data_IF_090739919433
#
_entry.id   IF_090739919433
#
_cell.length_a   1.000
_cell.length_b   1.000
_cell.length_c   1.000
_cell.angle_alpha   90.00
_cell.angle_beta   90.00
_cell.angle_gamma   90.00
#
_symmetry.space_group_name_H-M   'P 1'
#
loop_
_entity.id
_entity.type
_entity.pdbx_description
1 polymer ?
#
# COMPACT_ATOMS: atom_id res chain seq x y z
N UNK A 1 19.96 -9.20 -23.39
CA UNK A 1 19.82 -9.15 -22.19
C UNK A 1 20.22 -7.90 -21.27
N UNK A 2 18.77 -8.12 -20.40
CA UNK A 2 18.34 -6.87 -19.86
C UNK A 2 19.01 -6.76 -18.39
N UNK A 3 19.71 -5.76 -18.16
CA UNK A 3 20.24 -5.39 -16.87
C UNK A 3 19.62 -3.88 -16.21
N UNK A 4 19.34 -4.94 -15.18
CA UNK A 4 18.02 -3.46 -14.45
C UNK A 4 19.41 -2.81 -13.05
N UNK A 5 19.65 -1.61 -13.37
CA UNK A 5 20.26 -1.03 -12.36
C UNK A 5 19.49 -0.74 -11.07
N UNK A 6 20.26 -1.43 -9.79
CA UNK A 6 19.74 -1.33 -8.88
C UNK A 6 20.53 -0.34 -7.73
N UNK A 7 20.26 0.40 -7.18
CA UNK A 7 21.17 1.54 -6.32
C UNK A 7 20.69 1.44 -5.09
N UNK A 8 22.10 1.63 -4.03
CA UNK A 8 21.88 1.33 -2.71
C UNK A 8 22.02 3.04 -1.95
N UNK A 9 21.00 3.44 -1.01
CA UNK A 9 21.26 4.92 -0.72
C UNK A 9 22.14 4.60 1.00
N UNK A 10 23.11 5.49 0.98
CA UNK A 10 23.96 5.57 2.75
C UNK A 10 23.28 6.60 3.31
N UNK A 11 23.46 6.10 4.85
CA UNK A 11 22.15 6.94 5.50
C UNK A 11 23.32 8.62 6.01
N UNK A 12 22.16 9.70 6.25
CA UNK A 12 22.80 10.63 7.13
C UNK A 12 21.75 11.13 8.18
N UNK A 13 22.37 11.42 8.97
CA UNK A 13 21.53 11.51 10.67
C UNK A 13 20.72 12.90 10.75
N UNK A 14 19.70 12.28 11.10
CA UNK A 14 18.38 13.31 11.12
C UNK A 14 18.07 14.69 12.01
N UNK A 15 17.94 15.36 11.34
CA UNK A 15 17.42 16.95 12.10
C UNK A 15 15.91 16.99 12.17
N UNK A 16 15.31 16.97 12.82
CA UNK A 16 13.30 17.22 12.83
C UNK A 16 13.27 18.80 12.24
N UNK A 17 12.95 18.74 11.39
CA UNK A 17 11.98 20.39 10.73
C UNK A 17 10.49 19.68 10.43
N UNK A 18 9.46 20.90 10.91
CA UNK A 18 8.16 20.98 10.90
C UNK A 18 7.74 20.64 9.76
N UNK A 19 7.16 20.13 9.42
CA UNK A 19 6.29 19.85 7.47
C UNK A 19 4.66 20.58 7.91
N UNK A 20 4.66 21.76 7.20
CA UNK A 20 3.34 22.45 7.16
C UNK A 20 3.03 22.07 5.65
N UNK A 21 1.31 21.20 5.26
CA UNK A 21 1.05 20.80 4.30
C UNK A 21 0.25 22.20 3.80
N UNK A 22 0.03 22.72 2.64
CA UNK A 22 -0.62 23.78 2.29
C UNK A 22 -1.92 22.47 1.79
N UNK A 23 -3.23 23.17 1.99
CA UNK A 23 -4.47 22.84 1.29
C UNK A 23 -4.31 24.05 0.40
N UNK A 24 -4.94 23.39 -1.14
CA UNK A 24 -5.62 23.92 -1.62
C UNK A 24 -6.13 23.74 -3.07
N UNK A 25 -7.22 23.65 -3.42
CA UNK A 25 -8.32 23.24 -5.24
C UNK A 25 -7.49 23.28 -6.19
N UNK A 26 -7.79 22.69 -7.29
CA UNK A 26 -8.69 21.64 -7.72
C UNK A 26 -9.50 20.99 -9.14
N UNK A 27 -9.78 20.08 -9.52
CA UNK A 27 -10.14 19.81 -10.46
C UNK A 27 -11.36 18.40 -10.31
N UNK A 28 -12.42 18.54 -10.46
CA UNK A 28 -13.41 17.63 -10.57
C UNK A 28 -13.05 15.99 -10.82
N UNK A 29 -13.32 15.32 -9.45
CA UNK A 29 -13.89 14.32 -9.02
C UNK A 29 -14.80 14.08 -9.38
N UNK A 30 -16.02 12.64 -9.78
CA UNK A 30 -17.38 13.04 -9.94
C UNK A 30 -17.63 13.30 -8.95
N UNK A 31 -18.71 13.98 -8.44
CA UNK A 31 -19.25 14.64 -6.92
C UNK A 31 -19.58 13.64 -6.24
N UNK A 32 -20.22 12.99 -7.09
CA UNK A 32 -21.30 11.17 -6.34
C UNK A 32 -19.71 10.14 -5.74
N UNK A 33 -18.49 10.25 -6.07
CA UNK A 33 -17.60 9.17 -5.40
C UNK A 33 -16.65 9.88 -4.10
N UNK A 34 -16.96 9.69 -3.51
CA UNK A 34 -16.28 10.38 -2.08
C UNK A 34 -14.61 9.63 -2.17
N UNK A 35 -14.17 10.45 -1.33
CA UNK A 35 -12.50 10.39 -1.48
C UNK A 35 -11.95 9.02 -0.42
N UNK A 36 -11.52 7.83 -0.82
CA UNK A 36 -11.57 6.92 -0.48
C UNK A 36 -10.53 6.81 0.93
N UNK A 37 -10.69 6.55 2.20
CA UNK A 37 -9.74 6.39 3.25
C UNK A 37 -8.49 5.15 3.21
N UNK A 38 -7.10 5.56 3.52
CA UNK A 38 -6.40 4.72 3.32
C UNK A 38 -6.59 3.07 4.09
N UNK A 39 -6.94 3.02 4.92
CA UNK A 39 -7.38 1.63 5.30
C UNK A 39 -8.84 1.03 4.86
N UNK A 40 -9.85 2.04 4.18
CA UNK A 40 -11.13 1.41 3.29
C UNK A 40 -10.09 0.82 2.29
N UNK A 41 -9.42 1.26 1.71
CA UNK A 41 -7.96 1.30 0.23
C UNK A 41 -7.55 0.02 0.59
N UNK A 42 -7.20 -0.81 1.90
CA UNK A 42 -6.53 -1.73 2.27
C UNK A 42 -7.26 -2.77 2.35
N UNK A 43 -8.78 -3.05 2.62
CA UNK A 43 -9.30 -3.61 3.14
C UNK A 43 -9.61 -4.01 1.96
N UNK A 44 -10.15 -3.39 0.94
CA UNK A 44 -10.79 -3.74 -0.71
C UNK A 44 -9.75 -4.26 -1.51
N UNK A 45 -8.07 -3.55 -1.02
CA UNK A 45 -7.26 -4.68 -1.88
C UNK A 45 -6.98 -6.03 -1.30
N UNK A 46 -7.31 -6.10 0.10
CA UNK A 46 -7.17 -7.64 0.50
C UNK A 46 -8.48 -8.34 0.21
N UNK A 47 -9.50 -8.35 -0.19
CA UNK A 47 -10.82 -8.58 -0.64
C UNK A 47 -10.28 -8.92 -2.20
N UNK A 48 -10.01 -7.81 -2.97
CA UNK A 48 -9.78 -8.13 -4.47
C UNK A 48 -8.66 -9.69 -4.35
N UNK A 49 -7.31 -9.58 -2.85
CA UNK A 49 -6.82 -10.79 -2.88
C UNK A 49 -7.43 -11.90 -2.78
N UNK A 50 -8.36 -11.86 -1.94
CA UNK A 50 -9.36 -12.93 -1.48
C UNK A 50 -9.83 -13.69 -2.64
N UNK A 51 -10.25 -12.57 -3.48
CA UNK A 51 -11.52 -13.50 -4.81
C UNK A 51 -10.43 -14.19 -5.38
N UNK A 52 -9.13 -13.82 -5.87
CA UNK A 52 -8.15 -14.81 -7.03
C UNK A 52 -7.54 -15.64 -5.83
N UNK A 53 -7.58 -16.56 -4.67
CA UNK A 53 -6.98 -16.96 -3.57
C UNK A 53 -8.14 -17.81 -2.67
N UNK A 54 -8.51 -18.57 -2.81
CA UNK A 54 -9.48 -19.23 -2.04
C UNK A 54 -8.93 -19.72 -0.33
N UNK A 55 -7.69 -20.25 -0.58
CA UNK A 55 -6.64 -20.32 0.65
C UNK A 55 -6.44 -19.31 1.30
N UNK A 56 -6.22 -17.98 0.78
CA UNK A 56 -6.31 -17.11 1.81
C UNK A 56 -7.65 -16.16 1.87
N UNK A 57 -8.69 -16.73 1.11
CA UNK A 57 -10.01 -16.28 1.33
C UNK A 57 -10.59 -16.76 2.97
N UNK A 58 -10.29 -17.94 3.08
CA UNK A 58 -10.58 -18.90 4.02
C UNK A 58 -9.95 -18.14 5.35
N UNK A 59 -8.61 -18.16 5.26
CA UNK A 59 -7.90 -17.45 6.36
C UNK A 59 -8.33 -15.83 6.48
N UNK A 60 -8.40 -15.45 5.59
CA UNK A 60 -8.87 -13.77 6.31
C UNK A 60 -10.35 -13.38 7.36
N UNK A 61 -11.71 -14.75 6.33
CA UNK A 61 -12.59 -14.79 7.15
C UNK A 61 -12.28 -15.63 8.68
N UNK A 62 -11.44 -16.25 8.47
CA UNK A 62 -11.22 -17.03 9.68
C UNK A 62 -10.80 -16.09 11.07
N UNK A 63 -10.05 -14.99 10.69
CA UNK A 63 -8.64 -13.76 11.39
C UNK A 63 -9.92 -13.01 11.44
N UNK A 64 -10.72 -12.02 10.60
CA UNK A 64 -11.74 -11.53 10.96
C UNK A 64 -12.62 -11.82 12.21
N UNK A 65 -13.35 -13.26 12.03
CA UNK A 65 -14.18 -13.74 12.44
C UNK A 65 -13.69 -13.50 14.28
N UNK A 66 -12.68 -14.05 14.12
CA UNK A 66 -11.72 -14.17 15.31
C UNK A 66 -11.23 -12.47 15.79
N UNK A 67 -11.17 -12.00 15.31
CA UNK A 67 -10.70 -10.23 15.55
C UNK A 67 -11.93 -9.31 15.95
N UNK A 68 -13.07 -8.81 14.68
CA UNK A 68 -14.03 -8.21 14.61
C UNK A 68 -15.22 -8.66 15.01
N UNK A 69 -15.47 -9.68 15.25
CA UNK A 69 -17.11 -9.97 15.66
C UNK A 69 -17.58 -8.98 16.69
N UNK A 70 -17.32 -8.36 17.42
CA UNK A 70 -18.18 -7.74 18.21
C UNK A 70 -18.44 -6.48 17.49
N UNK A 71 -17.51 -6.16 16.95
CA UNK A 71 -17.39 -4.51 15.91
C UNK A 71 -17.95 -4.78 14.46
N UNK A 72 -18.10 -5.88 13.68
CA UNK A 72 -18.97 -6.49 12.86
C UNK A 72 -20.45 -6.48 13.09
N UNK A 73 -20.84 -6.85 13.98
CA UNK A 73 -22.13 -6.96 14.42
C UNK A 73 -23.03 -5.49 14.86
N UNK A 74 -22.21 -4.38 15.46
CA UNK A 74 -22.62 -3.02 15.46
C UNK A 74 -22.73 -2.17 14.50
N UNK A 75 -22.04 -2.07 13.55
CA UNK A 75 -22.32 -1.49 11.84
C UNK A 75 -23.76 -2.61 11.34
N UNK A 76 -24.56 -1.28 10.96
CA UNK A 76 -25.78 -1.94 10.54
C UNK A 76 -25.90 -1.25 9.42
N UNK A 77 -24.83 -0.36 9.01
CA UNK A 77 -25.19 0.07 7.54
C UNK A 77 -24.87 -0.76 6.24
N UNK A 78 -26.01 -0.90 5.36
CA UNK A 78 -25.46 -1.40 4.44
C UNK A 78 -24.69 -0.89 3.75
N UNK A 79 -23.05 -0.99 3.57
CA UNK A 79 -22.12 -0.76 2.90
C UNK A 79 -22.42 -1.63 1.55
N UNK A 80 -22.77 -0.70 0.07
CA UNK A 80 -22.78 -1.78 -0.82
C UNK A 80 -21.55 -2.00 -0.98
N UNK A 81 -20.96 -2.92 -1.42
CA UNK A 81 -19.23 -3.07 -1.01
C UNK A 81 -18.81 -2.81 -2.77
N UNK A 82 -18.34 -1.87 -2.54
CA UNK A 82 -17.70 -0.55 -4.00
C UNK A 82 -17.31 -1.74 -4.57
N UNK A 83 -17.84 -2.20 -5.83
CA UNK A 83 -17.42 -3.25 -6.70
C UNK A 83 -16.30 -3.06 -6.79
N UNK A 84 -15.27 -3.67 -6.46
CA UNK A 84 -13.81 -3.62 -6.31
C UNK A 84 -13.26 -3.55 -7.99
N UNK A 85 -12.82 -2.00 -7.93
CA UNK A 85 -13.10 -0.93 -8.91
C UNK A 85 -11.12 -1.63 -9.58
N UNK A 86 -11.51 -1.75 -11.01
CA UNK A 86 -9.26 -1.70 -11.14
C UNK A 86 -8.75 -1.03 -10.30
N UNK A 87 -9.27 0.18 -9.94
CA UNK A 87 -8.52 1.48 -9.28
C UNK A 87 -7.79 1.06 -7.77
N UNK A 88 -8.49 -0.10 -7.04
CA UNK A 88 -8.05 -1.48 -5.68
C UNK A 88 -6.57 -1.76 -6.18
N UNK A 89 -6.54 -2.54 -7.73
CA UNK A 89 -5.41 -3.21 -7.94
C UNK A 89 -4.09 -2.74 -7.74
N UNK A 90 -3.93 -1.56 -7.50
CA UNK A 90 -2.79 -0.94 -7.20
C UNK A 90 -2.04 -1.68 -5.30
N UNK A 91 -2.95 -1.59 -4.97
CA UNK A 91 -2.46 -2.28 -3.70
C UNK A 91 -2.61 -3.59 -3.14
N UNK A 92 -3.02 -4.57 -4.35
CA UNK A 92 -2.99 -6.10 -4.05
C UNK A 92 -1.67 -6.46 -3.72
N UNK A 93 -1.51 -7.24 -3.12
CA UNK A 93 -0.43 -7.63 -2.39
C UNK A 93 -0.02 -8.50 -4.07
N UNK A 94 1.19 -8.72 -4.04
CA UNK A 94 1.90 -9.65 -5.22
C UNK A 94 1.54 -11.41 -4.91
N UNK A 95 1.94 -11.67 -3.42
CA UNK A 95 1.86 -12.83 -2.91
C UNK A 95 0.78 -13.02 -2.00
N UNK A 96 0.97 -14.38 -1.49
CA UNK A 96 0.31 -15.09 -0.37
C UNK A 96 0.89 -14.48 0.83
N UNK A 97 2.14 -14.34 0.73
CA UNK A 97 2.92 -14.24 2.56
C UNK A 97 2.25 -12.78 2.41
N UNK A 98 2.32 -11.57 1.63
CA UNK A 98 2.77 -10.59 1.89
C UNK A 98 1.04 -10.21 1.41
N UNK A 99 0.42 -10.83 1.46
CA UNK A 99 -1.33 -10.74 1.63
C UNK A 99 -1.07 -10.85 2.77
N UNK A 100 -0.86 -12.26 3.91
CA UNK A 100 -0.94 -12.82 5.44
C UNK A 100 0.00 -11.38 5.91
N UNK A 101 1.23 -11.04 6.14
CA UNK A 101 1.54 -10.24 6.72
C UNK A 101 0.95 -8.78 6.48
N UNK A 102 -0.06 -8.47 5.64
CA UNK A 102 -0.77 -6.95 5.53
C UNK A 102 -2.17 -6.86 5.92
N UNK A 103 -2.66 -8.70 6.12
CA UNK A 103 -4.15 -9.11 6.90
C UNK A 103 -3.73 -8.51 8.60
N UNK A 104 -2.58 -9.27 9.17
CA UNK A 104 -1.93 -9.36 10.06
C UNK A 104 -1.99 -7.93 11.12
N UNK A 105 -0.94 -6.99 10.26
CA UNK A 105 -0.65 -5.81 9.96
C UNK A 105 -1.72 -4.77 10.42
N UNK A 106 -3.24 -5.19 9.36
CA UNK A 106 -4.24 -4.11 9.31
C UNK A 106 -4.94 -4.73 10.54
N UNK A 107 -5.46 -5.96 10.69
CA UNK A 107 -6.37 -6.35 11.91
C UNK A 107 -5.53 -5.77 12.86
N UNK A 108 -4.18 -5.68 13.44
CA UNK A 108 -3.30 -5.47 14.90
C UNK A 108 -3.56 -3.98 14.97
N UNK A 109 -3.67 -3.35 13.65
CA UNK A 109 -4.09 -1.85 13.56
C UNK A 109 -5.60 -0.48 14.10
N UNK A 110 -6.77 -2.28 13.49
CA UNK A 110 -7.79 -2.09 13.48
C UNK A 110 -8.37 -2.34 14.69
N UNK A 111 -7.42 -3.24 16.27
CA UNK A 111 -7.92 -3.48 17.22
C UNK A 111 -7.60 -2.33 17.91
N UNK A 112 -6.26 -1.39 17.74
CA UNK A 112 -5.95 -0.62 18.05
C UNK A 112 -6.35 0.36 17.89
N UNK A 113 -7.18 0.70 17.42
CA UNK A 113 -8.11 2.00 16.48
C UNK A 113 -6.76 2.55 15.94
N UNK A 114 -5.78 2.71 15.50
CA UNK A 114 -4.88 3.97 14.81
C UNK A 114 -4.78 4.07 13.77
N UNK A 115 -5.75 3.65 13.12
CA UNK A 115 -5.86 3.62 11.65
C UNK A 115 -6.53 4.45 11.27
N UNK A 116 -5.85 5.46 10.59
CA UNK A 116 -6.72 6.52 9.87
C UNK A 116 -7.57 5.73 8.71
N UNK A 117 -8.87 5.78 8.95
CA UNK A 117 -9.94 5.04 8.19
C UNK A 117 -10.12 3.83 8.91
N UNK A 118 -9.92 3.60 9.94
CA UNK A 118 -10.68 2.58 10.56
C UNK A 118 -11.99 1.93 10.63
N UNK A 119 -13.08 2.83 10.81
CA UNK A 119 -14.30 1.96 10.92
C UNK A 119 -14.27 2.29 9.72
N UNK A 120 -14.29 2.99 8.66
CA UNK A 120 -14.72 2.74 7.08
C UNK A 120 -14.08 0.81 6.95
N UNK A 121 -12.54 0.62 7.17
CA UNK A 121 -12.06 -0.26 6.79
C UNK A 121 -13.18 -1.63 7.63
N UNK A 122 -13.33 -1.43 8.84
CA UNK A 122 -14.05 -2.28 9.30
C UNK A 122 -15.52 -2.88 8.61
N UNK A 123 -15.77 -1.34 8.58
CA UNK A 123 -17.77 -1.35 7.63
C UNK A 123 -17.32 -2.43 6.19
N UNK A 124 -16.33 -2.41 5.81
CA UNK A 124 -15.70 -3.13 3.90
C UNK A 124 -15.76 -4.47 4.37
N UNK A 125 -15.23 -4.65 5.56
CA UNK A 125 -14.39 -6.00 5.77
C UNK A 125 -15.39 -6.95 6.89
N UNK A 126 -16.43 -6.47 7.49
CA UNK A 126 -17.49 -6.69 8.12
C UNK A 126 -18.61 -7.02 6.94
N UNK A 127 -18.92 -6.12 5.50
CA UNK A 127 -19.98 -6.73 4.50
C UNK A 127 -19.35 -7.62 3.82
N UNK A 128 -18.20 -7.54 3.39
CA UNK A 128 -17.64 -9.14 2.86
C UNK A 128 -18.25 -10.10 3.67
N UNK A 129 -17.16 -9.95 4.82
CA UNK A 129 -17.21 -11.29 5.66
C UNK A 129 -18.81 -11.80 5.84
N UNK A 130 -20.06 -11.05 5.62
CA UNK A 130 -21.11 -11.45 5.56
C UNK A 130 -21.72 -12.24 4.20
N UNK A 131 -21.55 -10.80 3.50
CA UNK A 131 -21.53 -11.84 1.87
C UNK A 131 -21.10 -13.25 1.59
N UNK A 132 -19.72 -13.61 2.10
CA UNK A 132 -18.92 -14.60 2.54
C UNK A 132 -19.76 -15.45 2.65
N UNK A 133 -20.73 -15.43 3.97
CA UNK A 133 -20.97 -16.39 5.15
C UNK A 133 -22.55 -16.83 4.28
N UNK A 134 -23.06 -16.33 3.48
CA UNK A 134 -24.41 -16.59 2.99
C UNK A 134 -23.59 -16.92 1.76
N UNK A 135 -22.64 -17.08 1.25
CA UNK A 135 -22.40 -17.56 0.00
C UNK A 135 -22.20 -19.96 0.39
N UNK A 136 -21.44 -19.65 1.56
CA UNK A 136 -20.85 -21.25 2.24
C UNK A 136 -21.73 -20.94 3.37
N UNK A 137 -23.31 -21.01 3.78
CA UNK A 137 -23.83 -21.31 4.97
C UNK A 137 -23.40 -23.21 5.56
N UNK A 138 -22.32 -22.83 6.53
CA UNK A 138 -21.23 -23.75 7.08
C UNK A 138 -21.88 -24.78 7.30
N UNK A 139 -21.34 -26.23 7.08
CA UNK A 139 -22.04 -27.08 7.64
C UNK A 139 -21.51 -26.81 9.57
N UNK A 140 -22.29 -27.77 10.18
CA UNK A 140 -22.05 -27.91 12.07
C UNK A 140 -20.68 -28.95 11.93
N UNK A 141 -19.52 -28.37 11.95
CA UNK A 141 -18.47 -28.62 12.54
C UNK A 141 -18.29 -29.30 13.83
N UNK A 142 -18.39 -30.55 14.06
CA UNK A 142 -17.94 -30.53 15.81
C UNK A 142 -16.29 -30.45 15.88
N UNK A 143 -15.95 -29.93 17.21
CA UNK A 143 -14.66 -29.53 17.23
C UNK A 143 -14.04 -30.61 18.06
N UNK A 144 -13.19 -31.41 17.11
CA UNK A 144 -12.37 -32.16 17.77
C UNK A 144 -11.07 -31.57 17.98
N UNK A 145 -10.68 -31.36 19.40
CA UNK A 145 -9.22 -30.73 19.49
C UNK A 145 -8.17 -31.51 18.95
N UNK A 146 -7.27 -31.23 18.05
CA UNK A 146 -6.03 -30.93 17.61
C UNK A 146 -5.01 -29.71 18.04
N UNK A 147 -4.34 -29.66 19.01
CA UNK A 147 -3.22 -28.90 19.21
C UNK A 147 -1.98 -29.22 18.64
N UNK A 148 -1.75 -28.44 17.40
CA UNK A 148 -0.86 -28.96 16.84
C UNK A 148 0.26 -27.32 16.70
N UNK A 149 1.13 -27.66 17.67
CA UNK A 149 2.31 -26.54 17.79
C UNK A 149 3.16 -27.04 17.05
N UNK A 150 3.28 -26.59 15.53
CA UNK A 150 4.04 -26.23 14.96
C UNK A 150 4.34 -25.09 14.01
N UNK A 151 5.06 -24.10 14.43
CA UNK A 151 5.62 -23.31 13.59
C UNK A 151 7.16 -23.33 13.15
N UNK A 152 7.38 -23.86 12.16
CA UNK A 152 8.34 -24.89 11.84
C UNK A 152 9.46 -23.35 11.72
N UNK A 153 10.19 -23.01 12.89
CA UNK A 153 11.54 -22.57 12.51
C UNK A 153 12.78 -23.33 11.53
N UNK A 154 13.21 -22.49 10.59
CA UNK A 154 14.74 -22.67 10.05
C UNK A 154 15.67 -23.33 9.36
N UNK A 155 14.59 -23.55 7.75
CA UNK A 155 16.20 -23.98 7.15
C UNK A 155 15.48 -24.23 5.97
N UNK A 156 15.30 -23.75 5.30
CA UNK A 156 14.99 -23.80 3.47
C UNK A 156 15.63 -22.54 2.98
N UNK A 157 16.61 -22.68 2.11
CA UNK A 157 17.44 -21.37 1.50
C UNK A 157 16.37 -19.81 1.05
N UNK A 158 16.52 -19.23 1.25
CA UNK A 158 15.92 -17.62 1.41
C UNK A 158 15.61 -17.68 -0.40
N UNK A 159 15.07 -18.08 -0.66
CA UNK A 159 14.22 -17.69 -2.07
C UNK A 159 14.53 -16.56 -1.70
N UNK A 160 15.35 -15.28 -2.99
CA UNK A 160 15.45 -14.48 -3.06
C UNK A 160 14.23 -13.15 -3.07
N UNK A 161 13.19 -13.12 -2.10
CA UNK A 161 12.32 -12.19 -1.94
C UNK A 161 12.31 -11.62 -2.56
N UNK A 162 11.41 -10.91 -3.67
CA UNK A 162 10.99 -9.81 -4.83
C UNK A 162 10.75 -8.88 -3.60
N UNK A 163 12.11 -8.06 -3.06
CA UNK A 163 11.91 -7.13 -2.10
C UNK A 163 10.82 -5.62 -2.65
N UNK A 164 10.12 -5.52 -2.09
CA UNK A 164 9.12 -4.44 -2.52
C UNK A 164 10.40 -2.62 -2.74
N UNK A 165 10.33 -2.46 -4.01
CA UNK A 165 10.97 -1.26 -4.26
C UNK A 165 10.16 -0.19 -4.52
N UNK A 166 10.83 1.04 -3.88
CA UNK A 166 10.08 2.22 -3.74
C UNK A 166 9.70 2.51 -5.38
N UNK A 167 8.46 3.10 -5.98
CA UNK A 167 8.31 3.18 -7.01
C UNK A 167 8.91 4.74 -7.30
N UNK A 168 9.74 5.32 -7.84
CA UNK A 168 10.15 6.87 -8.03
C UNK A 168 9.71 7.21 -9.65
N UNK A 169 8.91 8.53 -9.96
CA UNK A 169 8.57 8.69 -11.01
C UNK A 169 8.68 10.02 -11.53
N UNK A 170 9.31 10.31 -12.87
CA UNK A 170 10.28 11.40 -12.68
C UNK A 170 9.53 12.09 -14.46
N UNK A 171 9.23 13.27 -14.37
CA UNK A 171 8.62 14.36 -15.38
C UNK A 171 10.34 14.00 -16.17
N UNK A 172 9.73 13.54 -17.73
CA UNK A 172 10.74 13.03 -18.96
C UNK A 172 11.54 14.17 -19.10
N UNK A 173 11.39 15.79 -18.94
CA UNK A 173 12.06 16.94 -19.79
C UNK A 173 13.10 16.77 -18.18
N UNK A 174 12.68 16.38 -17.18
CA UNK A 174 13.83 16.54 -15.97
C UNK A 174 14.79 15.19 -15.50
N UNK A 175 14.33 14.03 -16.29
CA UNK A 175 14.76 12.79 -16.60
C UNK A 175 16.49 13.10 -16.88
N UNK A 176 16.84 13.83 -17.94
CA UNK A 176 17.91 14.15 -19.09
C UNK A 176 18.97 14.34 -18.51
N UNK A 177 19.42 14.55 -17.18
CA UNK A 177 20.28 14.95 -16.49
C UNK A 177 21.04 14.22 -15.69
N UNK A 178 22.32 13.62 -15.48
CA UNK A 178 22.77 13.10 -14.15
C UNK A 178 22.98 14.77 -13.52
N UNK A 179 22.26 15.04 -13.11
CA UNK A 179 22.30 16.42 -12.18
C UNK A 179 22.09 15.99 -10.42
N UNK A 180 23.38 16.38 -9.63
CA UNK A 180 22.62 15.59 -8.64
C UNK A 180 21.52 16.60 -7.50
N UNK A 181 20.57 17.51 -7.94
CA UNK A 181 19.34 18.41 -7.49
C UNK A 181 18.40 16.82 -8.24
N UNK A 182 18.50 16.45 -9.25
CA UNK A 182 17.47 15.39 -9.33
C UNK A 182 17.84 14.13 -8.02
N UNK A 183 18.79 13.93 -7.77
CA UNK A 183 19.21 12.55 -6.87
C UNK A 183 18.66 13.24 -5.39
N UNK A 184 19.13 14.75 -5.21
CA UNK A 184 18.83 15.33 -3.84
C UNK A 184 17.02 15.20 -4.17
N UNK A 185 16.16 15.48 -4.95
CA UNK A 185 14.55 15.62 -5.06
C UNK A 185 14.29 14.00 -5.34
N UNK A 186 14.93 13.01 -5.60
CA UNK A 186 14.25 11.83 -5.11
C UNK A 186 14.41 11.39 -4.10
N UNK A 187 15.69 11.84 -3.39
CA UNK A 187 16.39 11.11 -1.98
C UNK A 187 14.63 12.00 -0.92
N UNK A 188 14.73 13.14 -1.23
CA UNK A 188 13.52 14.07 -0.36
C UNK A 188 12.24 13.43 -1.01
N UNK A 189 11.93 12.96 -1.83
CA UNK A 189 10.53 12.53 -2.13
C UNK A 189 10.53 11.21 -1.93
N UNK A 190 11.44 10.42 -1.78
CA UNK A 190 11.80 9.03 -0.80
C UNK A 190 11.83 9.37 0.44
N UNK A 191 11.90 10.29 1.03
CA UNK A 191 11.86 10.36 2.82
C UNK A 191 10.57 11.11 3.06
N UNK A 192 10.09 11.51 2.11
CA UNK A 192 8.69 12.11 2.57
C UNK A 192 7.58 10.64 2.56
N UNK A 193 7.92 9.94 1.49
CA UNK A 193 7.04 8.95 1.70
C UNK A 193 7.36 8.11 3.18
N UNK A 194 8.72 7.81 3.88
CA UNK A 194 8.50 7.41 5.29
C UNK A 194 8.51 8.20 5.97
N UNK A 195 8.67 9.32 6.24
CA UNK A 195 7.84 10.55 6.95
C UNK A 195 6.56 10.12 6.96
N UNK A 196 5.91 10.14 6.34
CA UNK A 196 4.18 10.29 6.50
C UNK A 196 4.18 8.61 7.00
N UNK A 197 4.78 7.35 6.40
CA UNK A 197 4.44 6.55 6.80
C UNK A 197 4.33 6.37 8.44
N UNK A 198 5.95 6.84 8.69
CA UNK A 198 6.34 6.78 10.47
C UNK A 198 4.89 7.89 11.19
N UNK A 199 4.11 8.90 10.22
CA UNK A 199 3.61 9.95 10.94
C UNK A 199 2.19 8.76 11.16
N UNK A 200 1.91 8.23 10.48
CA UNK A 200 0.45 7.15 10.24
C UNK A 200 0.83 6.31 11.23
N UNK A 201 2.13 6.03 11.55
CA UNK A 201 1.94 4.83 12.61
C UNK A 201 2.06 5.26 13.93
N UNK A 202 2.25 7.04 14.06
CA UNK A 202 2.38 7.56 15.25
C UNK A 202 3.44 7.63 15.69
N UNK A 203 4.69 7.31 15.31
CA UNK A 203 6.19 7.43 15.46
C UNK A 203 6.74 5.93 15.84
N UNK A 204 5.42 5.03 16.03
CA UNK A 204 6.11 3.61 16.38
C UNK A 204 6.72 2.85 14.98
N UNK A 205 7.42 2.75 14.79
CA UNK A 205 8.43 1.85 14.00
C UNK A 205 7.90 -0.14 13.92
N UNK A 206 7.47 0.13 15.02
CA UNK A 206 6.47 -1.21 14.83
C UNK A 206 5.19 -1.63 14.22
N UNK A 207 4.77 -0.49 13.95
CA UNK A 207 3.22 -0.33 13.38
C UNK A 207 3.31 -0.01 11.98
N UNK A 208 4.84 0.69 11.91
CA UNK A 208 4.68 0.91 9.77
C UNK A 208 4.24 -0.65 9.34
N UNK A 209 3.62 -0.11 7.86
CA UNK A 209 3.19 -1.47 7.09
C UNK A 209 4.48 -2.48 6.58
N UNK A 210 4.08 -3.72 6.34
CA UNK A 210 5.01 -4.64 6.05
C UNK A 210 6.05 -3.80 5.64
N UNK A 211 5.84 -3.53 3.74
CA UNK A 211 6.01 -3.59 2.32
C UNK A 211 7.10 -2.34 2.61
N UNK A 212 6.49 -1.00 4.10
CA UNK A 212 7.33 -0.14 4.07
C UNK A 212 8.52 -0.25 5.07
N UNK A 213 8.06 -1.02 6.40
CA UNK A 213 9.80 -1.54 7.25
C UNK A 213 10.46 -2.38 6.50
N UNK A 214 9.57 -3.30 5.61
CA UNK A 214 10.89 -4.46 4.63
C UNK A 214 11.26 -3.45 3.68
N UNK A 215 11.25 -2.22 3.05
CA UNK A 215 12.19 -1.48 1.96
C UNK A 215 12.96 -0.34 2.82
N UNK A 216 12.68 -0.10 4.46
CA UNK A 216 13.27 0.66 5.09
C UNK A 216 14.50 0.06 5.51
N UNK A 217 14.33 -1.04 6.48
CA UNK A 217 15.06 -1.53 6.88
C UNK A 217 16.06 -2.73 6.09
N UNK A 218 15.76 -2.54 5.18
CA UNK A 218 16.76 -3.45 4.09
C UNK A 218 17.35 -2.98 2.92
N UNK A 219 17.21 -3.24 1.72
CA UNK A 219 18.18 -3.19 0.66
C UNK A 219 17.31 -1.55 -0.22
N UNK A 220 16.83 -1.06 0.32
CA UNK A 220 16.07 0.38 0.03
C UNK A 220 16.07 0.34 -1.49
N UNK A 221 15.40 -0.50 -2.32
CA UNK A 221 15.66 -0.32 -3.92
C UNK A 221 14.79 0.34 -3.89
N UNK A 222 15.05 1.58 -5.31
CA UNK A 222 14.60 2.30 -5.94
C UNK A 222 14.12 2.03 -7.37
N UNK A 223 12.82 1.70 -7.97
CA UNK A 223 12.39 1.83 -9.35
C UNK A 223 12.02 3.20 -9.75
N UNK A 224 12.85 3.25 -10.79
CA UNK A 224 13.10 4.48 -11.63
C UNK A 224 12.24 4.74 -12.52
N UNK A 225 11.21 5.56 -12.71
CA UNK A 225 10.12 5.59 -13.99
C UNK A 225 10.37 7.30 -14.95
N UNK A 226 10.20 6.78 -16.04
CA UNK A 226 9.77 8.24 -16.76
C UNK A 226 8.42 8.44 -17.14
N UNK A 227 7.62 9.78 -17.23
CA UNK A 227 6.39 9.79 -17.80
C UNK A 227 6.20 11.46 -17.90
N UNK A 228 5.57 11.87 -18.92
CA UNK A 228 5.18 13.12 -19.15
C UNK A 228 4.38 14.05 -17.90
N UNK A 229 4.60 15.18 -17.71
CA UNK A 229 3.84 16.33 -16.87
C UNK A 229 2.44 16.14 -16.29
N UNK A 230 1.63 15.56 -17.96
CA UNK A 230 0.07 15.54 -17.91
C UNK A 230 0.16 13.90 -17.08
N UNK A 231 1.09 13.02 -17.04
CA UNK A 231 0.87 11.80 -17.01
C UNK A 231 1.31 11.49 -14.98
N UNK A 232 2.62 12.47 -14.93
CA UNK A 232 2.86 12.70 -13.95
C UNK A 232 1.64 12.90 -12.36
N UNK A 233 0.52 14.14 -13.21
CA UNK A 233 -0.68 14.84 -12.27
C UNK A 233 -1.52 14.17 -12.30
N UNK A 234 -1.92 13.00 -13.55
CA UNK A 234 -2.90 12.30 -13.37
C UNK A 234 -2.68 11.05 -11.91
N UNK A 235 -1.46 10.29 -12.36
CA UNK A 235 -1.13 9.69 -11.18
C UNK A 235 -1.35 9.97 -9.59
N UNK A 236 -0.40 11.24 -9.70
CA UNK A 236 -0.68 12.02 -8.22
C UNK A 236 -2.15 12.55 -7.95
N UNK A 237 -3.23 12.58 -8.97
CA UNK A 237 -4.24 12.37 -8.49
C UNK A 237 -5.24 11.05 -8.09
N UNK A 238 -4.93 10.06 -9.16
CA UNK A 238 -5.24 9.09 -8.39
C UNK A 238 -4.51 8.47 -7.28
N UNK A 239 -3.21 8.55 -6.90
CA UNK A 239 -2.78 8.39 -5.76
C UNK A 239 -3.35 9.07 -4.63
N UNK A 240 -3.45 10.04 -4.13
CA UNK A 240 -4.61 11.10 -3.86
C UNK A 240 -5.86 10.37 -3.30
N UNK A 241 -6.79 10.04 -4.78
CA UNK A 241 -8.19 9.44 -4.82
C UNK A 241 -8.15 7.93 -3.83
N UNK A 242 -7.53 7.59 -4.07
CA UNK A 242 -6.99 6.31 -2.88
C UNK A 242 -6.08 6.65 -1.68
N UNK A 243 -5.79 7.42 -0.98
CA UNK A 243 -5.17 8.14 0.05
C UNK A 243 -4.14 7.10 -0.04
N UNK A 244 -3.01 6.80 -1.35
CA UNK A 244 -2.01 5.54 -1.16
C UNK A 244 -1.44 6.86 -0.71
N UNK A 245 -0.42 6.17 0.26
CA UNK A 245 0.88 7.00 0.86
C UNK A 245 1.79 7.04 -0.05
N UNK A 246 2.25 8.72 -0.49
CA UNK A 246 3.33 8.98 -1.81
C UNK A 246 3.92 10.55 -1.08
N UNK A 247 4.55 10.93 -1.74
CA UNK A 247 5.04 12.44 -1.99
C UNK A 247 5.97 12.91 -3.25
N UNK A 248 5.51 14.24 -3.13
CA UNK A 248 5.70 14.73 -4.39
C UNK A 248 6.24 16.27 -4.24
N UNK A 249 7.72 16.10 -5.35
CA UNK A 249 8.32 17.37 -5.35
C UNK A 249 7.74 18.27 -6.77
N UNK A 250 7.39 19.73 -6.29
CA UNK A 250 7.32 20.47 -7.42
C UNK A 250 8.22 21.21 -7.83
N UNK A 251 8.65 21.70 -9.25
CA UNK A 251 9.15 22.49 -9.75
C UNK A 251 7.73 24.27 -10.26
N UNK A 252 9.03 24.91 -11.35
CA UNK A 252 8.34 26.17 -11.89
C UNK A 252 6.89 25.95 -12.74
N UNK A 253 7.30 24.25 -13.69
CA UNK A 253 6.19 24.10 -14.48
C UNK A 253 5.13 23.43 -13.52
N UNK A 254 5.28 22.81 -12.53
CA UNK A 254 4.43 21.27 -11.85
C UNK A 254 5.37 20.62 -11.22
N UNK A 255 4.41 19.50 -10.51
CA UNK A 255 4.81 18.22 -10.24
C UNK A 255 5.95 17.16 -11.22
N UNK A 256 7.37 17.21 -10.47
CA UNK A 256 8.83 16.95 -11.20
C UNK A 256 8.74 15.40 -10.79
N UNK A 257 8.26 15.02 -9.42
CA UNK A 257 8.64 13.83 -8.93
C UNK A 257 7.48 13.16 -8.30
N UNK A 258 6.85 12.02 -8.44
CA UNK A 258 6.30 11.56 -7.35
C UNK A 258 6.83 10.03 -6.56
N UNK A 259 6.88 10.38 -5.56
CA UNK A 259 7.17 8.93 -4.97
C UNK A 259 6.31 8.33 -4.38
N UNK A 260 6.19 6.86 -4.60
CA UNK A 260 5.11 6.12 -4.25
C UNK A 260 5.59 5.26 -2.76
N UNK A 261 4.73 4.64 -2.24
CA UNK A 261 4.79 3.59 -1.10
C UNK A 261 4.65 2.35 -1.78
N UNK A 262 6.21 1.48 -1.31
CA UNK A 262 6.56 0.22 -1.56
C UNK A 262 5.74 -0.73 -1.67
N UNK A 263 4.13 -0.06 -0.71
CA UNK A 263 2.85 -1.09 -0.58
C UNK A 263 2.11 -0.89 -1.89
N UNK A 264 2.49 -0.13 -2.56
CA UNK A 264 1.59 0.33 -4.03
C UNK A 264 2.49 -0.32 -4.97
N UNK A 265 3.88 -0.75 -4.63
CA UNK A 265 4.83 -1.23 -5.36
C UNK A 265 4.66 -2.81 -6.36
N UNK A 266 4.10 -2.81 -6.86
CA UNK A 266 3.51 -4.21 -7.91
C UNK A 266 3.54 -3.91 -9.15
N UNK A 267 3.75 -5.04 -9.84
CA UNK A 267 4.00 -5.28 -11.41
C UNK A 267 2.08 -4.33 -11.99
N UNK A 268 1.50 -3.92 -11.63
CA UNK A 268 0.56 -3.43 -11.57
C UNK A 268 0.44 -1.61 -12.05
N UNK A 269 1.57 -1.10 -11.92
CA UNK A 269 1.81 0.17 -11.64
C UNK A 269 2.55 0.13 -12.90
N UNK A 270 3.02 -0.54 -13.51
CA UNK A 270 3.81 -0.36 -15.35
C UNK A 270 3.07 -0.30 -16.31
N UNK A 271 1.77 -1.66 -16.02
CA UNK A 271 0.63 -1.95 -16.79
C UNK A 271 -0.22 -0.74 -16.29
N UNK A 272 -0.74 -0.08 -15.57
CA UNK A 272 -1.70 0.85 -15.13
C UNK A 272 -0.97 1.82 -15.77
N UNK A 273 0.13 2.81 -15.58
CA UNK A 273 0.34 4.10 -16.15
C UNK A 273 0.91 4.45 -16.80
N UNK A 274 1.42 3.28 -17.86
CA UNK A 274 1.93 3.06 -18.93
C UNK A 274 3.81 3.97 -19.02
N UNK A 275 4.63 3.46 -17.60
CA UNK A 275 5.74 3.87 -17.53
C UNK A 275 7.07 3.85 -18.23
N UNK A 276 7.57 4.70 -18.61
CA UNK A 276 9.24 4.34 -18.95
C UNK A 276 10.04 4.21 -18.28
N UNK A 277 10.81 3.04 -18.25
CA UNK A 277 11.73 3.02 -17.37
C UNK A 277 13.10 3.81 -17.57
N UNK A 278 13.62 4.33 -16.68
CA UNK A 278 14.46 4.93 -16.66
C UNK A 278 15.61 4.49 -16.85
N UNK A 279 16.14 4.12 -17.48
CA UNK A 279 17.96 3.36 -17.90
C UNK A 279 18.75 4.45 -16.93
N UNK A 280 19.23 4.07 -16.40
CA UNK A 280 20.73 4.73 -16.13
C UNK A 280 21.76 4.43 -16.80
N UNK A 281 22.04 5.59 -18.10
CA UNK A 281 22.83 5.27 -18.67
C UNK A 281 24.59 4.97 -17.91
#
# INVERSE_FOLDING_TARGET
>A
MRVSGVFTLHALCIARMPYQSPLHHGVIADPARRAWQYGETLAASLIAYAARDAAFAAHLSARLRSALTPRADASRDTYESPRAGDAFRLLVPDDSEAAARRLEWLVGRLEDGTLPGADAAIDVLATWLRAEAARDPAPQRIVVGVVVVAVPGVTLGRFKMKRAAMTIIVRNDRAVASDWRLIQDITDASFGVVLRAIDMAGGDLGKLEPEVADWFFHDRMLALYGTSGRGLAAIRRELRSLDVVHAAIEDRIGTSIVAVSPTAAGAWQDIRWTLDPLHAA
#
